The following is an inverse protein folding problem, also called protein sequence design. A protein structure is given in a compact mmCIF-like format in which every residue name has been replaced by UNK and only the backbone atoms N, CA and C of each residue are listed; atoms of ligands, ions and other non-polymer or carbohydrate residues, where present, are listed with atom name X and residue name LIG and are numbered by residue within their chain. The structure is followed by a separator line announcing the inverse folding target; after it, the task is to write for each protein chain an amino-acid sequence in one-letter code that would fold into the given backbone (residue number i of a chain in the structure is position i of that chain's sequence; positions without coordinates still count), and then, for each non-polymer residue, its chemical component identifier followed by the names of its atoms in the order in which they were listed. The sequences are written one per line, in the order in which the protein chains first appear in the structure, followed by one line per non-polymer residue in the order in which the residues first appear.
data_IF_479642715927
#
_entry.id   IF_479642715927
#
_cell.length_a   1.000
_cell.length_b   1.000
_cell.length_c   1.000
_cell.angle_alpha   90.00
_cell.angle_beta   90.00
_cell.angle_gamma   90.00
#
_symmetry.space_group_name_H-M   'P 1'
#
loop_
_entity.id
_entity.type
_entity.pdbx_description
1 polymer ?
#
# COMPACT_ATOMS: atom_id res chain seq x y z
N UNK A 1 26.13 -20.90 27.17
CA UNK A 1 26.51 -19.66 26.94
C UNK A 1 25.98 -19.48 25.37
N UNK A 2 24.66 -19.70 25.32
CA UNK A 2 24.26 -19.76 23.26
C UNK A 2 23.86 -18.29 23.08
N UNK A 3 25.29 -18.39 21.83
CA UNK A 3 25.27 -16.94 21.71
C UNK A 3 24.00 -16.59 20.43
N UNK A 4 23.38 -15.09 21.14
CA UNK A 4 22.18 -14.55 20.83
C UNK A 4 22.27 -14.59 18.70
N UNK A 5 23.17 -14.62 18.82
CA UNK A 5 23.39 -14.56 17.10
C UNK A 5 23.54 -15.82 16.65
N UNK A 6 23.90 -16.43 17.02
CA UNK A 6 23.94 -18.20 16.12
C UNK A 6 22.28 -18.17 16.27
N UNK A 7 20.89 -17.91 17.45
CA UNK A 7 20.12 -18.75 17.16
C UNK A 7 19.10 -17.40 16.14
N UNK A 8 19.71 -16.54 16.25
CA UNK A 8 19.37 -15.48 15.33
C UNK A 8 19.22 -15.80 13.82
N UNK A 9 20.67 -16.52 13.63
CA UNK A 9 21.06 -16.67 12.07
C UNK A 9 19.82 -17.91 11.76
N UNK A 10 19.95 -19.10 12.63
CA UNK A 10 18.73 -20.00 12.58
C UNK A 10 17.43 -19.66 12.35
N UNK A 11 17.01 -18.34 12.43
CA UNK A 11 15.59 -17.74 12.85
C UNK A 11 15.55 -17.34 11.10
N UNK A 12 16.13 -16.43 10.57
CA UNK A 12 16.19 -16.10 9.25
C UNK A 12 15.89 -16.70 8.19
N UNK A 13 16.48 -17.79 8.02
CA UNK A 13 15.58 -19.41 7.06
C UNK A 13 14.02 -19.01 7.05
N UNK A 14 13.84 -19.51 8.44
CA UNK A 14 12.25 -19.79 8.50
C UNK A 14 11.14 -18.62 8.31
N UNK A 15 11.71 -17.67 8.87
CA UNK A 15 11.09 -16.54 8.74
C UNK A 15 10.82 -15.56 7.12
N UNK A 16 12.39 -15.67 6.66
CA UNK A 16 11.88 -15.53 5.23
C UNK A 16 11.09 -16.49 4.20
N UNK A 17 11.37 -17.81 4.23
CA UNK A 17 10.18 -18.62 3.82
C UNK A 17 8.87 -18.58 4.16
N UNK A 18 8.44 -17.74 5.53
CA UNK A 18 7.27 -17.73 5.97
C UNK A 18 6.64 -16.71 5.39
N UNK A 19 7.40 -15.67 4.55
CA UNK A 19 7.21 -14.34 4.34
C UNK A 19 6.96 -14.60 2.52
N UNK A 20 7.52 -15.60 1.89
CA UNK A 20 7.66 -15.54 0.58
C UNK A 20 5.99 -16.35 0.36
N UNK A 21 5.84 -17.21 1.31
CA UNK A 21 4.42 -18.54 1.49
C UNK A 21 3.74 -17.61 1.29
N UNK A 22 3.58 -16.62 2.04
CA UNK A 22 1.98 -15.48 2.26
C UNK A 22 2.53 -14.43 1.24
N UNK A 23 3.57 -14.24 0.83
CA UNK A 23 3.33 -13.26 -0.78
C UNK A 23 2.69 -14.14 -1.76
N UNK A 24 3.00 -15.43 -2.21
CA UNK A 24 2.43 -16.13 -2.67
C UNK A 24 0.88 -16.29 -2.83
N UNK A 25 0.50 -16.15 -1.29
CA UNK A 25 -0.84 -16.35 -0.78
C UNK A 25 -1.68 -15.51 -0.96
N UNK A 26 -1.17 -14.13 -0.51
CA UNK A 26 -1.96 -12.74 -1.07
C UNK A 26 -1.69 -12.28 -2.54
N UNK A 27 -0.62 -12.65 -2.56
CA UNK A 27 -0.75 -11.97 -4.04
C UNK A 27 -1.34 -12.69 -5.11
N UNK A 28 -1.86 -14.42 -4.63
CA UNK A 28 -2.71 -14.99 -5.51
C UNK A 28 -4.09 -14.99 -5.14
N UNK A 29 -4.28 -14.46 -3.94
CA UNK A 29 -5.84 -13.94 -3.86
C UNK A 29 -5.64 -12.80 -4.31
N UNK A 30 -4.94 -11.64 -4.45
CA UNK A 30 -5.30 -10.42 -5.15
C UNK A 30 -5.52 -10.24 -6.77
N UNK A 31 -4.69 -11.47 -7.10
CA UNK A 31 -4.88 -11.71 -8.86
C UNK A 31 -6.55 -12.39 -8.65
N UNK A 32 -7.05 -13.47 -8.11
CA UNK A 32 -8.16 -13.80 -7.99
C UNK A 32 -9.31 -12.93 -7.84
N UNK A 33 -8.99 -11.94 -6.99
CA UNK A 33 -10.43 -10.81 -7.22
C UNK A 33 -9.51 -9.81 -8.30
N UNK A 34 -8.50 -9.73 -8.71
CA UNK A 34 -8.31 -8.57 -9.74
C UNK A 34 -8.94 -9.25 -11.04
N UNK A 35 -8.66 -10.69 -11.11
CA UNK A 35 -9.18 -11.55 -12.93
C UNK A 35 -11.18 -11.38 -12.37
N UNK A 36 -11.93 -11.83 -11.17
CA UNK A 36 -13.31 -11.74 -11.29
C UNK A 36 -13.89 -10.81 -10.95
N UNK A 37 -13.23 -9.24 -11.04
CA UNK A 37 -13.68 -7.78 -10.96
C UNK A 37 -13.35 -7.52 -12.81
N UNK A 38 -12.66 -7.81 -13.07
CA UNK A 38 -12.81 -7.20 -14.54
C UNK A 38 -13.81 -7.08 -15.26
N UNK A 39 -14.59 -7.85 -15.29
CA UNK A 39 -16.07 -8.09 -15.77
C UNK A 39 -16.62 -6.54 -15.36
N UNK A 40 -16.51 -6.00 -14.46
CA UNK A 40 -16.80 -4.45 -14.35
C UNK A 40 -16.20 -3.64 -14.82
N UNK A 41 -15.11 -3.71 -15.05
CA UNK A 41 -13.94 -2.79 -15.55
C UNK A 41 -14.16 -2.86 -17.51
N UNK A 42 -14.56 -3.83 -17.91
CA UNK A 42 -14.70 -4.22 -19.46
C UNK A 42 -16.06 -3.24 -19.48
N UNK A 43 -16.94 -3.15 -18.59
CA UNK A 43 -18.32 -2.48 -18.75
C UNK A 43 -17.80 -1.28 -18.65
N UNK A 44 -17.49 -0.39 -17.50
CA UNK A 44 -16.75 0.75 -17.72
C UNK A 44 -16.55 1.16 -19.33
N UNK A 45 -15.45 0.29 -19.48
CA UNK A 45 -14.45 0.34 -21.32
C UNK A 45 -15.75 0.74 -22.19
N UNK A 46 -16.63 -0.13 -21.89
CA UNK A 46 -17.74 -0.42 -23.21
C UNK A 46 -18.67 0.89 -23.01
N UNK A 47 -18.94 1.74 -21.94
CA UNK A 47 -19.66 2.95 -22.45
C UNK A 47 -20.73 3.04 -21.37
N UNK A 48 -21.10 1.80 -20.92
CA UNK A 48 -22.21 1.70 -20.23
C UNK A 48 -22.70 2.66 -18.96
N UNK A 49 -21.26 3.38 -18.17
CA UNK A 49 -21.29 4.44 -17.05
C UNK A 49 -21.05 5.85 -17.79
N UNK A 50 -20.99 6.75 -17.40
CA UNK A 50 -20.88 7.95 -17.55
C UNK A 50 -19.25 8.17 -17.00
N UNK A 51 -18.47 9.09 -17.60
CA UNK A 51 -17.19 8.90 -17.78
C UNK A 51 -16.93 9.51 -17.13
N UNK A 52 -15.98 8.83 -15.73
CA UNK A 52 -15.18 9.99 -14.55
C UNK A 52 -13.38 9.61 -14.03
N UNK A 53 -13.09 10.99 -14.09
CA UNK A 53 -11.59 11.10 -14.25
C UNK A 53 -11.19 10.00 -13.21
N UNK A 54 -12.01 10.30 -11.89
CA UNK A 54 -11.44 9.35 -10.82
C UNK A 54 -11.44 7.95 -10.90
N UNK A 55 -12.26 6.95 -12.01
CA UNK A 55 -12.09 6.18 -12.36
C UNK A 55 -10.97 5.94 -12.80
N UNK A 56 -10.46 6.47 -13.81
CA UNK A 56 -8.51 6.22 -14.20
C UNK A 56 -7.39 6.30 -13.48
N UNK A 57 -7.61 7.10 -12.13
CA UNK A 57 -7.00 6.42 -10.99
C UNK A 57 -7.12 5.51 -10.36
N UNK A 58 -8.46 5.21 -10.08
CA UNK A 58 -8.93 3.97 -9.98
C UNK A 58 -7.78 2.45 -10.32
N UNK A 59 -8.16 2.67 -11.89
CA UNK A 59 -7.91 1.25 -12.26
C UNK A 59 -6.04 1.67 -12.85
N UNK A 60 -5.79 2.59 -12.68
CA UNK A 60 -3.99 2.90 -12.83
C UNK A 60 -3.37 2.17 -11.46
N UNK A 61 -4.17 2.74 -9.97
CA UNK A 61 -3.89 1.98 -8.68
C UNK A 61 -3.56 0.93 -8.74
N UNK A 62 -4.74 0.84 -9.62
CA UNK A 62 -5.15 -1.28 -9.26
C UNK A 62 -3.65 -2.04 -10.39
N UNK A 63 -4.01 -1.79 -11.61
CA UNK A 63 -2.58 -1.97 -12.61
C UNK A 63 -1.28 -1.95 -11.83
N UNK A 64 -1.08 -0.66 -11.34
CA UNK A 64 0.08 -0.87 -10.47
C UNK A 64 0.47 -1.58 -9.78
N UNK A 65 -0.27 -1.71 -8.60
CA UNK A 65 -0.37 -2.83 -7.63
C UNK A 65 -0.12 -4.11 -8.31
N UNK A 66 -0.65 -4.49 -9.30
CA UNK A 66 -0.81 -5.90 -9.74
C UNK A 66 0.66 -5.74 -10.85
N UNK A 67 1.21 -5.18 -11.18
CA UNK A 67 2.71 -5.06 -11.64
C UNK A 67 3.33 -4.76 -10.29
N UNK A 68 3.01 -4.43 -8.77
CA UNK A 68 4.28 -4.44 -7.99
C UNK A 68 4.10 -6.15 -7.78
N UNK A 69 3.40 -7.11 -7.59
CA UNK A 69 3.46 -8.17 -7.17
C UNK A 69 3.92 -8.94 -8.21
N UNK A 70 3.84 -9.18 -8.86
CA UNK A 70 4.33 -9.76 -10.20
C UNK A 70 6.08 -9.50 -10.04
N UNK A 71 6.09 -7.96 -10.51
CA UNK A 71 7.66 -8.25 -9.92
C UNK A 71 8.39 -8.76 -8.62
N UNK A 72 7.39 -8.99 -7.63
CA UNK A 72 7.78 -9.86 -6.22
C UNK A 72 7.86 -11.17 -6.17
N UNK A 73 6.96 -11.63 -7.18
CA UNK A 73 6.71 -12.97 -7.56
C UNK A 73 8.75 -13.74 -8.44
N UNK A 74 9.20 -12.76 -9.41
CA UNK A 74 9.87 -12.44 -9.95
C UNK A 74 11.53 -12.17 -8.80
N UNK A 75 11.19 -11.62 -8.16
CA UNK A 75 12.08 -12.06 -6.94
C UNK A 75 12.73 -12.88 -5.93
N UNK A 76 11.57 -13.60 -6.17
CA UNK A 76 11.84 -14.65 -4.95
C UNK A 76 11.76 -16.15 -5.82
N UNK A 77 11.25 -16.31 -6.80
CA UNK A 77 11.30 -17.55 -7.65
C UNK A 77 12.66 -17.66 -8.63
N UNK A 78 13.07 -16.63 -8.78
CA UNK A 78 14.05 -16.43 -9.83
C UNK A 78 15.47 -17.19 -9.55
N UNK A 79 15.62 -18.33 -10.17
CA UNK A 79 16.96 -19.17 -9.78
C UNK A 79 18.20 -18.73 -10.14
N UNK A 80 18.49 -17.55 -10.81
CA UNK A 80 19.89 -16.97 -11.26
C UNK A 80 20.44 -15.81 -10.81
N UNK A 81 21.48 -15.43 -10.64
CA UNK A 81 21.73 -14.21 -9.74
C UNK A 81 21.53 -12.81 -10.70
N UNK A 82 20.75 -12.20 -9.83
CA UNK A 82 20.80 -11.12 -11.48
C UNK A 82 20.81 -9.96 -9.97
N UNK A 83 20.66 -8.78 -10.54
CA UNK A 83 20.85 -7.66 -9.89
C UNK A 83 19.84 -6.82 -9.25
N UNK A 84 19.60 -7.46 -7.89
CA UNK A 84 18.98 -7.11 -6.28
C UNK A 84 18.68 -5.16 -6.58
N UNK A 85 19.32 -4.51 -7.11
CA UNK A 85 18.76 -3.03 -6.76
C UNK A 85 17.62 -2.99 -7.61
N UNK A 86 17.98 -3.16 -8.84
CA UNK A 86 17.40 -3.05 -10.07
C UNK A 86 15.69 -3.43 -9.72
N UNK A 87 15.59 -4.30 -9.49
CA UNK A 87 14.49 -5.27 -9.10
C UNK A 87 13.97 -4.74 -7.68
N UNK A 88 14.64 -4.61 -6.84
CA UNK A 88 13.95 -3.42 -5.88
C UNK A 88 13.70 -1.90 -5.97
N UNK A 89 13.71 -1.42 -7.31
CA UNK A 89 14.03 -0.35 -7.16
C UNK A 89 12.40 -0.10 -8.03
N UNK A 90 12.22 -1.48 -9.35
CA UNK A 90 11.12 -1.29 -9.86
C UNK A 90 10.10 -1.81 -8.98
N UNK A 91 10.28 -2.56 -8.44
CA UNK A 91 9.12 -3.54 -6.78
C UNK A 91 8.77 -1.67 -6.44
N UNK A 92 9.78 -1.11 -5.41
CA UNK A 92 9.31 0.29 -4.99
C UNK A 92 8.64 1.06 -6.14
N UNK A 93 8.54 1.33 -7.34
CA UNK A 93 8.47 2.35 -7.99
C UNK A 93 6.70 2.40 -8.49
N UNK A 94 6.62 0.88 -8.60
CA UNK A 94 5.25 0.22 -8.83
C UNK A 94 4.58 0.51 -7.37
N UNK A 95 4.94 -0.02 -6.55
CA UNK A 95 4.43 -0.04 -4.91
C UNK A 95 4.00 0.87 -4.83
N UNK A 96 4.88 2.38 -4.57
CA UNK A 96 4.50 3.38 -3.19
C UNK A 96 3.54 3.96 -5.64
N UNK A 97 3.90 3.66 -6.37
CA UNK A 97 2.99 4.89 -7.10
C UNK A 97 1.36 4.22 -7.20
N UNK A 98 1.22 2.93 -6.73
CA UNK A 98 -0.32 2.26 -6.24
C UNK A 98 -0.66 3.15 -5.04
N UNK A 99 0.34 3.32 -4.20
CA UNK A 99 -0.37 3.67 -2.89
C UNK A 99 -0.68 5.24 -3.11
N UNK A 100 0.54 5.36 -3.62
CA UNK A 100 0.01 7.67 -4.09
C UNK A 100 -1.79 7.93 -4.34
N UNK A 101 -1.52 6.75 -5.67
CA UNK A 101 -2.68 6.67 -6.36
C UNK A 101 -3.95 6.95 -5.83
N UNK A 102 -3.82 5.31 -4.47
CA UNK A 102 -4.57 5.39 -3.54
C UNK A 102 -4.83 6.36 -2.91
N UNK A 103 -3.87 7.05 -2.15
CA UNK A 103 -4.19 8.01 -1.25
C UNK A 103 -5.09 9.69 -2.42
N UNK A 104 -4.70 9.62 -3.39
CA UNK A 104 -5.19 10.22 -4.49
C UNK A 104 -6.98 10.07 -4.24
N UNK A 105 -6.95 9.12 -4.50
CA UNK A 105 -8.90 8.42 -4.38
C UNK A 105 -9.29 8.68 -3.23
N UNK A 106 -8.90 8.65 -1.83
CA UNK A 106 -8.99 9.12 -0.53
C UNK A 106 -9.30 10.89 -0.58
N UNK A 107 -8.20 11.52 -0.76
CA UNK A 107 -8.28 12.81 -1.52
C UNK A 107 -9.58 13.43 -2.21
N UNK A 108 -9.48 12.55 -3.68
CA UNK A 108 -10.43 13.26 -4.10
C UNK A 108 -12.12 12.71 -3.53
N UNK A 109 -12.63 12.39 -2.83
CA UNK A 109 -13.24 11.32 -2.22
C UNK A 109 -13.80 12.50 -0.85
N UNK A 110 -12.68 12.99 -0.14
CA UNK A 110 -12.48 14.30 0.78
C UNK A 110 -12.88 15.51 -0.24
N UNK A 111 -12.43 15.84 -0.87
CA UNK A 111 -12.72 17.14 -1.91
C UNK A 111 -14.39 17.03 -2.49
N UNK A 112 -15.17 16.33 -2.88
CA UNK A 112 -16.03 16.22 -2.95
C UNK A 112 -17.16 16.15 -2.29
N UNK A 113 -17.08 15.98 -1.08
CA UNK A 113 -17.60 15.77 0.49
C UNK A 113 -18.02 17.21 0.96
N UNK A 114 -16.73 17.98 0.59
CA UNK A 114 -16.37 19.45 0.83
C UNK A 114 -17.29 20.08 0.22
N UNK A 115 -17.65 20.27 -0.61
CA UNK A 115 -18.01 20.34 -1.87
C UNK A 115 -17.31 21.32 -2.41
N UNK A 116 -16.10 21.13 -2.89
CA UNK A 116 -14.60 21.98 -3.20
C UNK A 116 -14.69 23.04 -3.19
N UNK A 117 -14.83 23.52 -1.53
CA UNK A 117 -14.55 24.28 -0.62
C UNK A 117 -12.34 24.60 -0.57
N UNK A 118 -11.96 25.97 -1.11
CA UNK A 118 -10.48 26.24 -1.49
C UNK A 118 -9.74 25.58 -0.63
N UNK A 119 -9.93 26.01 0.80
CA UNK A 119 -9.25 25.44 1.85
C UNK A 119 -9.26 24.39 1.95
N UNK A 120 -9.86 23.13 1.87
CA UNK A 120 -9.90 21.94 2.28
C UNK A 120 -9.14 21.28 0.96
N UNK A 121 -9.43 21.55 -0.38
CA UNK A 121 -8.21 21.04 -1.52
C UNK A 121 -6.60 21.48 -1.48
N UNK A 122 -6.59 23.05 -1.19
CA UNK A 122 -5.47 23.23 -1.02
C UNK A 122 -4.56 22.68 0.02
N UNK A 123 -5.28 22.28 1.12
CA UNK A 123 -4.59 21.45 2.39
C UNK A 123 -4.68 20.27 2.44
N UNK A 124 -5.37 19.68 1.66
CA UNK A 124 -5.48 17.95 1.54
C UNK A 124 -4.40 17.51 0.27
N UNK A 125 -4.37 18.63 -0.93
CA UNK A 125 -3.41 18.42 -1.72
C UNK A 125 -2.23 18.99 -1.25
N UNK A 126 -1.70 19.56 -0.62
CA UNK A 126 -0.24 20.17 -0.31
C UNK A 126 0.17 18.69 0.84
N UNK A 127 -0.42 17.93 1.53
CA UNK A 127 -0.29 16.99 2.11
C UNK A 127 0.05 15.74 1.62
N UNK A 128 -0.83 15.19 0.43
CA UNK A 128 -0.54 14.67 -0.47
C UNK A 128 0.44 15.01 -1.51
N UNK A 129 0.92 15.88 -1.69
CA UNK A 129 2.39 15.89 -2.52
C UNK A 129 3.32 16.13 -1.93
N UNK A 130 3.29 16.38 -0.36
CA UNK A 130 4.39 16.03 1.09
C UNK A 130 4.39 14.60 0.56
N UNK A 131 3.73 13.91 0.64
CA UNK A 131 3.64 12.53 0.94
C UNK A 131 4.38 11.78 -0.20
N UNK A 132 4.01 12.17 -1.44
CA UNK A 132 4.35 11.58 -2.88
C UNK A 132 6.13 12.15 -3.04
N UNK A 133 6.22 13.54 -2.70
CA UNK A 133 8.10 13.60 -2.07
C UNK A 133 8.46 12.91 -1.59
N UNK A 134 7.90 12.99 -0.04
CA UNK A 134 9.00 11.94 1.05
C UNK A 134 8.60 10.15 0.07
N UNK A 135 7.63 9.78 -0.58
CA UNK A 135 8.10 8.87 -1.30
C UNK A 135 8.90 9.00 -2.33
N UNK A 136 9.32 9.49 -3.05
CA UNK A 136 9.76 9.46 -3.96
C UNK A 136 11.36 9.41 -3.34
N UNK A 137 11.90 10.47 -2.14
CA UNK A 137 12.85 10.12 -1.20
C UNK A 137 13.35 8.73 -0.69
N UNK A 138 12.03 8.16 0.15
CA UNK A 138 12.22 7.07 0.17
C UNK A 138 12.91 6.02 -0.84
N UNK A 139 12.24 6.13 -1.95
CA UNK A 139 12.70 5.27 -3.05
C UNK A 139 14.56 5.27 -3.25
N UNK A 140 14.62 6.22 -3.03
CA UNK A 140 16.24 6.45 -3.50
C UNK A 140 17.05 5.85 -2.48
N UNK A 141 16.64 5.70 -1.23
CA UNK A 141 17.45 4.61 -0.26
C UNK A 141 17.93 3.51 0.28
N UNK A 142 16.87 2.93 -0.71
CA UNK A 142 16.14 1.58 -0.86
C UNK A 142 17.56 0.78 -1.55
N UNK A 143 18.20 -0.45 -0.58
CA UNK A 143 19.41 -1.29 -1.46
C UNK A 143 18.98 -2.49 -1.10
N UNK A 144 19.27 -3.79 -2.35
CA UNK A 144 18.83 -4.61 -2.00
C UNK A 144 20.42 -5.68 -2.41
N UNK A 145 20.44 -6.47 -1.40
CA UNK A 145 21.72 -7.62 -1.95
C UNK A 145 21.17 -8.74 -1.87
N UNK A 146 21.99 -9.92 -3.20
CA UNK A 146 22.25 -11.00 -3.11
C UNK A 146 22.53 -11.98 -1.93
N UNK A 147 21.22 -12.52 -1.39
CA UNK A 147 21.57 -13.84 -0.94
C UNK A 147 21.65 -15.42 -0.96
N UNK A 148 23.19 -15.76 -1.05
CA UNK A 148 23.32 -17.15 -1.67
C UNK A 148 22.73 -17.94 -0.87
N UNK A 149 22.36 -18.08 0.03
CA UNK A 149 21.94 -19.50 0.93
C UNK A 149 20.39 -19.46 0.73
N UNK A 150 19.53 -18.49 0.35
CA UNK A 150 18.50 -18.71 0.17
C UNK A 150 17.84 -18.71 -1.49
N UNK A 151 19.21 -17.98 -2.26
CA UNK A 151 18.65 -17.66 -3.92
C UNK A 151 17.62 -16.66 -3.91
N UNK A 152 17.36 -16.11 -2.81
CA UNK A 152 16.85 -14.58 -3.09
C UNK A 152 17.38 -13.37 -3.11
N UNK A 153 17.30 -12.27 -3.07
CA UNK A 153 17.43 -10.82 -2.92
C UNK A 153 16.99 -10.29 -1.07
N UNK A 154 18.02 -10.08 -0.50
CA UNK A 154 17.37 -9.42 0.51
C UNK A 154 17.62 -8.10 0.80
N UNK A 155 16.81 -6.77 1.34
CA UNK A 155 16.68 -5.81 1.77
C UNK A 155 17.82 -5.57 2.88
N UNK A 156 18.40 -4.43 2.45
CA UNK A 156 19.57 -3.80 3.84
C UNK A 156 19.27 -2.94 3.66
N UNK A 157 19.08 -2.53 5.05
CA UNK A 157 18.68 -1.06 5.41
C UNK A 157 16.71 -0.79 5.49
N UNK A 158 16.32 -2.00 5.94
CA UNK A 158 14.82 -1.81 5.83
C UNK A 158 14.65 -0.55 6.82
N UNK A 159 15.46 0.26 8.08
CA UNK A 159 15.08 1.16 9.04
C UNK A 159 15.21 2.30 8.07
N UNK A 160 15.67 2.74 7.08
CA UNK A 160 15.73 3.81 5.88
C UNK A 160 14.18 4.23 5.44
N UNK A 161 13.70 2.57 5.05
CA UNK A 161 12.49 2.59 4.63
C UNK A 161 11.06 3.20 5.47
N UNK A 162 11.44 2.80 6.60
CA UNK A 162 10.38 3.03 7.91
C UNK A 162 9.85 4.75 7.76
N UNK A 163 10.67 5.58 7.83
CA UNK A 163 10.29 7.06 7.68
C UNK A 163 9.28 7.27 6.91
N UNK A 164 9.43 6.77 5.43
CA UNK A 164 8.35 6.78 4.56
C UNK A 164 6.85 6.14 4.28
N UNK A 165 6.84 5.13 4.95
CA UNK A 165 5.61 4.39 5.64
C UNK A 165 5.33 5.41 6.70
N UNK A 166 5.98 5.42 7.56
CA UNK A 166 5.36 6.38 8.53
C UNK A 166 4.59 7.58 8.14
N UNK A 167 5.49 8.51 7.28
CA UNK A 167 4.51 9.51 6.73
C UNK A 167 3.21 9.47 6.06
N UNK A 168 3.68 8.55 5.30
CA UNK A 168 2.34 8.03 4.31
C UNK A 168 1.06 7.57 5.19
N UNK A 169 1.20 6.42 6.42
CA UNK A 169 0.14 6.65 7.32
C UNK A 169 -0.34 7.72 7.69
N UNK A 170 0.62 8.83 8.17
CA UNK A 170 0.14 10.10 8.67
C UNK A 170 -0.39 10.78 8.05
N UNK A 171 -0.42 10.65 6.71
CA UNK A 171 -0.66 11.54 5.21
C UNK A 171 -2.64 10.90 5.05
N UNK A 172 -2.32 10.12 5.25
CA UNK A 172 -3.54 9.10 5.04
C UNK A 172 -4.47 9.01 5.80
N UNK A 173 -4.32 9.29 7.54
CA UNK A 173 -5.08 9.47 8.41
C UNK A 173 -5.72 10.70 8.56
N UNK A 174 -4.92 11.73 8.30
CA UNK A 174 -5.06 12.92 7.84
C UNK A 174 -6.33 13.44 7.04
N UNK A 175 -6.22 12.62 5.61
CA UNK A 175 -6.85 12.91 4.95
C UNK A 175 -8.25 12.08 5.25
N UNK A 176 -8.32 10.91 5.10
CA UNK A 176 -9.16 9.96 6.03
C UNK A 176 -10.14 10.87 7.32
N UNK A 177 -9.64 11.68 8.24
CA UNK A 177 -10.34 12.63 9.51
C UNK A 177 -11.02 13.57 8.69
N UNK A 178 -10.31 14.16 7.77
CA UNK A 178 -10.81 15.67 6.76
C UNK A 178 -12.20 14.69 6.34
N UNK A 179 -12.13 13.29 5.87
CA UNK A 179 -13.14 13.27 5.11
C UNK A 179 -14.43 12.79 5.79
N UNK A 180 -13.98 11.64 6.96
CA UNK A 180 -15.01 11.93 7.56
C UNK A 180 -15.76 13.02 8.61
N UNK A 181 -14.77 13.90 8.80
CA UNK A 181 -14.73 15.18 9.50
C UNK A 181 -16.39 16.22 8.61
N UNK A 182 -15.64 15.68 7.04
CA UNK A 182 -17.12 16.20 6.07
C UNK A 182 -17.88 15.28 5.80
N UNK A 183 -18.18 14.25 6.21
CA UNK A 183 -19.35 13.90 5.98
C UNK A 183 -20.31 13.48 7.56
N UNK A 184 -19.61 13.80 8.59
CA UNK A 184 -20.48 14.47 10.03
C UNK A 184 -21.18 15.82 9.38
N UNK A 185 -20.51 16.64 9.44
CA UNK A 185 -20.74 18.36 9.13
C UNK A 185 -21.99 18.39 8.23
N UNK A 186 -22.04 17.52 7.26
CA UNK A 186 -23.42 17.73 6.52
C UNK A 186 -24.22 16.57 6.65
N UNK A 187 -24.54 16.72 7.73
CA UNK A 187 -25.19 15.58 9.05
C UNK A 187 -26.87 16.13 8.45
N UNK A 188 -27.40 15.53 7.69
CA UNK A 188 -29.14 15.55 7.05
C UNK A 188 -29.62 14.34 7.91
N UNK A 189 -30.87 14.74 8.16
CA UNK A 189 -31.34 13.52 8.45
C UNK A 189 -32.24 12.64 8.12
N UNK A 190 -31.80 12.51 6.64
CA UNK A 190 -32.62 11.39 5.39
C UNK A 190 -31.47 10.33 5.65
N UNK A 191 -32.40 9.16 5.35
CA UNK A 191 -31.63 8.24 5.11
C UNK A 191 -30.59 7.99 4.24
N UNK A 192 -29.92 8.68 3.15
CA UNK A 192 -29.15 9.26 2.17
C UNK A 192 -27.83 9.27 3.45
N UNK A 193 -27.63 9.85 4.17
CA UNK A 193 -26.49 10.33 4.96
C UNK A 193 -26.34 8.93 5.86
N UNK A 194 -27.22 8.61 6.72
CA UNK A 194 -26.87 7.04 7.26
C UNK A 194 -26.36 5.77 6.43
N UNK A 195 -26.80 6.11 5.02
CA UNK A 195 -25.38 5.20 4.05
C UNK A 195 -24.41 5.60 4.05
N UNK A 196 -24.31 6.63 3.61
CA UNK A 196 -22.86 7.88 3.18
C UNK A 196 -21.53 7.45 4.59
N UNK A 197 -22.74 7.59 6.04
CA UNK A 197 -22.05 7.78 7.15
C UNK A 197 -21.74 6.13 7.68
N UNK A 198 -22.23 5.10 7.19
CA UNK A 198 -21.77 4.02 6.89
C UNK A 198 -20.91 3.60 6.18
N UNK A 199 -21.01 3.81 5.24
CA UNK A 199 -19.42 3.26 4.06
C UNK A 199 -18.27 4.42 4.75
N UNK A 200 -18.59 5.73 4.48
CA UNK A 200 -17.26 6.04 5.36
C UNK A 200 -16.99 5.75 6.49
N UNK A 201 -17.53 5.46 7.19
CA UNK A 201 -17.05 5.16 8.89
C UNK A 201 -16.77 3.53 8.54
N UNK A 202 -16.87 2.97 7.89
CA UNK A 202 -16.61 1.24 7.48
C UNK A 202 -15.58 1.32 6.75
N UNK A 203 -15.03 2.09 5.47
CA UNK A 203 -14.36 2.50 4.88
C UNK A 203 -12.69 2.44 5.84
N UNK A 204 -13.23 3.93 7.05
CA UNK A 204 -12.23 4.43 7.75
C UNK A 204 -11.59 3.22 8.42
N UNK A 205 -12.62 2.57 9.25
CA UNK A 205 -12.09 1.61 10.22
C UNK A 205 -11.26 0.39 9.26
N UNK A 206 -11.53 0.14 8.06
CA UNK A 206 -10.56 -0.98 7.53
C UNK A 206 -9.35 -0.68 7.04
N UNK A 207 -9.08 1.13 6.43
CA UNK A 207 -8.35 1.46 6.13
C UNK A 207 -7.02 1.78 7.85
N UNK A 208 -7.80 1.98 8.46
CA UNK A 208 -6.80 1.94 9.70
C UNK A 208 -6.28 0.71 10.35
N UNK A 209 -7.17 0.08 10.75
CA UNK A 209 -6.88 -1.48 10.89
C UNK A 209 -6.07 -2.37 10.02
N UNK A 210 -6.05 -2.19 8.68
CA UNK A 210 -4.90 -2.60 7.68
C UNK A 210 -3.38 -1.94 7.73
N UNK A 211 -3.48 -0.62 7.85
CA UNK A 211 -2.55 -0.06 8.23
C UNK A 211 -1.25 -0.24 9.36
N UNK A 212 -2.40 -0.21 10.76
CA UNK A 212 -1.34 -0.58 11.87
C UNK A 212 -0.71 -1.12 12.18
N UNK A 213 -0.84 -2.58 11.63
CA UNK A 213 -0.06 -3.46 11.75
C UNK A 213 0.91 -3.42 11.48
N UNK A 214 1.46 -3.33 10.47
CA UNK A 214 2.78 -2.89 9.79
C UNK A 214 3.72 -2.01 10.52
N UNK A 215 3.08 -0.76 11.05
CA UNK A 215 3.57 0.16 12.33
C UNK A 215 3.88 -0.46 13.39
N UNK A 216 3.39 -0.90 13.90
CA UNK A 216 3.37 -1.74 15.21
C UNK A 216 4.68 -2.79 15.34
N UNK A 217 4.69 -3.67 14.36
CA UNK A 217 6.33 -4.38 13.61
C UNK A 217 6.95 -3.37 13.43
N UNK A 218 6.69 -2.77 12.64
CA UNK A 218 7.98 -1.45 12.22
C UNK A 218 9.13 -1.16 13.53
N UNK A 219 8.16 -0.66 14.38
CA UNK A 219 8.73 -0.31 15.67
C UNK A 219 9.06 -1.34 16.37
N UNK A 220 8.69 -2.44 16.29
CA UNK A 220 9.05 -3.83 17.62
C UNK A 220 10.18 -4.50 16.91
N UNK A 221 10.54 -4.07 15.86
CA UNK A 221 12.12 -4.65 14.86
C UNK A 221 12.26 -5.79 15.63
N UNK A 222 11.56 -6.87 15.58
CA UNK A 222 11.63 -8.01 15.70
C UNK A 222 12.68 -8.90 14.41
N UNK A 223 12.03 -8.50 13.41
CA UNK A 223 12.88 -8.91 12.68
C UNK A 223 12.55 -8.84 10.89
N UNK A 224 13.75 -8.58 9.91
CA UNK A 224 13.40 -7.89 8.16
C UNK A 224 12.43 -8.62 7.87
N UNK A 225 11.88 -10.05 8.02
CA UNK A 225 11.34 -10.82 7.32
C UNK A 225 9.76 -10.59 7.78
N UNK A 226 9.48 -10.61 8.93
CA UNK A 226 8.17 -9.35 9.83
C UNK A 226 7.65 -8.35 8.80
N UNK A 227 8.82 -7.41 9.29
CA UNK A 227 8.39 -6.14 8.48
C UNK A 227 8.01 -6.02 7.25
N UNK A 228 8.61 -7.36 6.35
CA UNK A 228 8.26 -7.06 4.80
C UNK A 228 6.67 -8.14 4.78
N UNK A 229 6.90 -9.02 5.67
CA UNK A 229 5.59 -10.02 5.41
C UNK A 229 4.05 -9.04 5.41
N UNK A 230 3.96 -7.93 6.41
CA UNK A 230 2.90 -7.47 6.96
C UNK A 230 2.63 -6.43 5.83
N UNK A 231 3.58 -5.24 5.35
CA UNK A 231 3.78 -4.61 3.97
C UNK A 231 2.92 -4.97 2.59
N UNK A 232 3.42 -6.38 2.61
CA UNK A 232 2.75 -6.62 1.55
C UNK A 232 0.90 -6.63 1.25
N UNK A 233 0.14 -7.51 2.72
CA UNK A 233 -1.13 -7.32 2.77
C UNK A 233 -1.33 -6.21 2.88
N UNK A 234 -0.93 -5.02 3.25
CA UNK A 234 -1.58 -3.73 3.13
C UNK A 234 -1.54 -2.56 1.98
N UNK A 235 -0.98 -3.58 0.51
CA UNK A 235 -0.75 -3.08 -0.65
C UNK A 235 -2.16 -3.44 -1.32
N UNK A 236 -2.54 -4.60 -0.57
CA UNK A 236 -3.82 -5.31 -1.05
C UNK A 236 -5.46 -4.91 -0.74
N UNK A 237 -4.97 -4.56 0.09
CA UNK A 237 -6.37 -4.43 1.18
C UNK A 237 -7.28 -2.66 0.95
N UNK A 238 -6.21 -2.10 0.01
CA UNK A 238 -6.65 -0.64 -0.82
C UNK A 238 -7.67 -0.52 -2.03
N UNK A 239 -8.21 -2.12 -2.11
CA UNK A 239 -9.26 -1.87 -3.27
C UNK A 239 -10.16 -2.41 -2.66
#
# INVERSE_FOLDING_TARGET
MSDPAAAAAASLPTSVLATVKLVHVFGGIYIWEFVTSLDFEVEVYTRKRPWRWSLLVYIAARVLAMGAIITEFFGFDYPSEFNCNVWLRATLVFSFAAIMLSSLMILLRGVAVWGRSIYVVVFSSAIWLGNVAVAIWTMSLGEAVWFPPLGTCAITGAEKLRTGILVDLFADVILLTIMLAGVMNKRNGTGLWRVLYIQGLSWFLIAVCSKIPPIVMGFLNIDVGWNLMFNTPHRACYF
#
